data_IF_040807387461
#
_entry.id   IF_040807387461
#
_cell.length_a   1.000
_cell.length_b   1.000
_cell.length_c   1.000
_cell.angle_alpha   90.00
_cell.angle_beta   90.00
_cell.angle_gamma   90.00
#
_symmetry.space_group_name_H-M   'P 1'
#
loop_
_entity.id
_entity.type
_entity.pdbx_description
1 polymer ?
#
# COMPACT_ATOMS: atom_id res chain seq x y z
N UNK A 1 -9.12 -1.27 -0.11
CA UNK A 1 -8.62 -0.42 1.21
C UNK A 1 -6.93 -0.34 0.77
N UNK A 2 -6.51 0.62 0.74
CA UNK A 2 -5.19 0.66 0.54
C UNK A 2 -3.97 0.48 2.19
N UNK A 3 -3.06 -0.11 2.19
CA UNK A 3 -2.45 0.23 3.14
C UNK A 3 -0.53 0.46 2.58
N UNK A 4 -0.59 1.84 3.65
CA UNK A 4 0.64 2.56 3.61
C UNK A 4 1.41 2.47 5.06
N UNK A 5 2.95 2.61 4.39
CA UNK A 5 3.62 2.77 5.78
C UNK A 5 4.85 3.96 5.76
N UNK A 6 5.25 4.67 6.76
CA UNK A 6 5.87 5.00 6.83
C UNK A 6 7.17 5.22 8.61
N UNK A 7 8.49 5.18 7.93
CA UNK A 7 9.09 5.34 9.37
C UNK A 7 10.07 5.97 9.08
N UNK A 8 10.50 6.42 9.99
CA UNK A 8 11.44 7.35 10.72
C UNK A 8 12.77 6.96 10.09
N UNK A 9 14.04 8.03 9.84
CA UNK A 9 14.99 7.79 9.46
C UNK A 9 15.86 6.94 10.33
N UNK A 10 16.22 7.36 11.13
CA UNK A 10 16.26 6.73 12.17
C UNK A 10 16.18 5.34 12.61
N UNK A 11 15.34 4.96 12.49
CA UNK A 11 13.89 3.73 13.01
C UNK A 11 14.01 2.88 11.97
N UNK A 12 14.55 3.19 10.36
CA UNK A 12 14.65 1.84 9.44
C UNK A 12 15.37 1.13 10.03
N UNK A 13 14.94 -0.07 8.91
CA UNK A 13 16.50 -1.44 8.76
C UNK A 13 16.06 -2.01 9.80
N UNK A 14 15.20 -2.12 10.70
CA UNK A 14 15.14 -2.45 12.09
C UNK A 14 13.86 -3.49 11.89
N UNK A 15 13.03 -3.81 10.96
CA UNK A 15 12.32 -4.62 10.57
C UNK A 15 10.74 -4.08 10.63
N UNK A 16 10.73 -3.02 11.68
CA UNK A 16 9.22 -1.94 12.22
C UNK A 16 8.40 -2.51 10.69
N UNK A 17 8.71 -1.84 9.41
CA UNK A 17 7.56 -1.47 8.51
C UNK A 17 6.77 -3.02 8.23
N UNK A 18 7.55 -4.00 8.16
CA UNK A 18 7.40 -5.35 7.60
C UNK A 18 6.45 -6.16 8.99
N UNK A 19 6.99 -5.70 10.04
CA UNK A 19 6.32 -6.02 11.07
C UNK A 19 4.44 -5.90 11.10
N UNK A 20 4.33 -4.16 11.31
CA UNK A 20 3.61 -3.49 11.42
C UNK A 20 2.39 -3.51 10.44
N UNK A 21 3.31 -3.91 8.94
CA UNK A 21 2.21 -3.81 8.06
C UNK A 21 1.43 -5.52 7.73
N UNK A 22 2.31 -6.47 8.02
CA UNK A 22 2.06 -7.90 8.09
C UNK A 22 0.87 -8.02 8.87
N UNK A 23 0.89 -7.51 10.53
CA UNK A 23 0.02 -7.64 11.35
C UNK A 23 -1.47 -6.59 11.73
N UNK A 24 -1.51 -5.47 11.06
CA UNK A 24 -2.53 -4.75 10.31
C UNK A 24 -3.25 -5.30 9.21
N UNK A 25 -2.60 -5.88 7.53
CA UNK A 25 -2.87 -7.03 6.97
C UNK A 25 -3.94 -8.05 7.28
N UNK A 26 -2.84 -8.29 8.39
CA UNK A 26 -3.52 -9.55 9.26
C UNK A 26 -5.22 -9.27 9.97
N UNK A 27 -4.73 -8.52 10.58
CA UNK A 27 -6.02 -8.23 11.15
C UNK A 27 -7.13 -7.42 10.35
N UNK A 28 -6.98 -6.48 9.31
CA UNK A 28 -8.16 -6.21 8.78
C UNK A 28 -8.71 -7.67 8.13
N UNK A 29 -8.15 -8.40 7.50
CA UNK A 29 -8.56 -9.18 6.99
C UNK A 29 -9.14 -10.86 7.93
N UNK A 30 -8.69 -10.58 9.13
CA UNK A 30 -9.24 -11.85 10.07
C UNK A 30 -10.56 -11.31 10.50
N UNK A 31 -10.58 -10.22 11.39
CA UNK A 31 -11.54 -9.48 11.92
C UNK A 31 -12.40 -8.59 11.05
N UNK A 32 -12.27 -8.24 9.76
CA UNK A 32 -12.73 -7.25 9.28
C UNK A 32 -13.15 -7.60 8.19
N UNK A 33 -12.69 -9.17 7.78
CA UNK A 33 -13.16 -9.94 6.29
C UNK A 33 -13.12 -8.99 5.36
N UNK A 34 -11.78 -7.86 5.21
CA UNK A 34 -11.48 -7.15 4.14
C UNK A 34 -10.92 -8.37 2.78
N UNK A 35 -11.68 -8.11 1.91
CA UNK A 35 -11.19 -9.10 0.60
C UNK A 35 -9.87 -8.85 -0.32
N UNK A 36 -10.55 -6.94 -0.28
CA UNK A 36 -9.71 -6.15 -1.42
C UNK A 36 -8.93 -5.21 -0.52
N UNK A 37 -7.66 -5.63 -0.80
CA UNK A 37 -6.32 -4.89 -0.46
C UNK A 37 -5.63 -4.60 -1.59
N UNK A 38 -5.11 -3.52 -1.77
CA UNK A 38 -3.36 -2.97 -2.21
C UNK A 38 -2.49 -2.22 -1.55
N UNK A 39 -1.23 -1.68 -2.11
CA UNK A 39 -0.32 -1.05 -1.37
C UNK A 39 0.03 -0.49 -2.86
N UNK A 40 0.37 0.33 -2.86
CA UNK A 40 0.91 1.96 -3.73
C UNK A 40 2.07 2.30 -3.20
N UNK A 41 2.42 2.00 -4.43
CA UNK A 41 4.04 2.76 -4.11
C UNK A 41 5.24 3.09 -5.67
N UNK A 42 5.87 3.92 -5.25
CA UNK A 42 6.86 4.30 -6.84
C UNK A 42 7.64 3.09 -6.90
N UNK A 43 8.03 2.95 -8.56
CA UNK A 43 8.40 1.93 -9.23
C UNK A 43 10.18 1.85 -8.61
N UNK A 44 10.36 3.13 -7.96
CA UNK A 44 12.21 3.16 -7.90
C UNK A 44 11.69 2.78 -5.93
N UNK A 45 10.77 2.62 -5.64
CA UNK A 45 10.99 2.49 -3.99
C UNK A 45 11.06 1.03 -3.90
N UNK A 46 12.08 0.43 -4.07
CA UNK A 46 12.54 -1.14 -3.72
C UNK A 46 11.98 -1.64 -2.66
N UNK A 47 12.72 -0.90 -1.35
CA UNK A 47 12.30 -1.13 -0.12
C UNK A 47 10.77 -1.81 0.27
N UNK A 48 9.95 -0.68 -0.05
CA UNK A 48 8.79 -0.94 -0.16
C UNK A 48 7.96 -2.22 -0.68
N UNK A 49 8.62 -2.22 -1.90
CA UNK A 49 8.05 -3.49 -2.77
C UNK A 49 8.54 -4.77 -2.30
N UNK A 50 9.94 -5.14 -2.18
CA UNK A 50 10.31 -6.39 -1.35
C UNK A 50 9.68 -6.44 0.17
N UNK A 51 8.91 -5.18 1.29
CA UNK A 51 7.75 -5.48 2.37
C UNK A 51 6.84 -6.07 1.32
N UNK A 52 5.73 -5.50 0.42
CA UNK A 52 4.71 -5.99 -0.21
C UNK A 52 4.09 -7.20 -0.33
N UNK A 53 6.17 -7.58 -1.08
CA UNK A 53 5.91 -9.39 -1.66
C UNK A 53 6.39 -10.35 -0.36
N UNK A 54 7.02 -9.97 0.91
CA UNK A 54 7.47 -10.83 1.98
C UNK A 54 6.17 -10.71 2.41
N UNK A 55 4.56 -9.63 2.98
CA UNK A 55 3.96 -9.74 3.51
C UNK A 55 2.56 -11.02 2.63
N UNK A 56 3.11 -11.30 1.34
CA UNK A 56 2.21 -12.05 0.74
C UNK A 56 1.32 -11.49 -0.23
N UNK A 57 1.48 -10.07 -0.95
CA UNK A 57 0.74 -9.43 -1.91
C UNK A 57 1.54 -9.73 -2.93
N UNK A 58 0.85 -9.75 -4.06
CA UNK A 58 1.49 -10.01 -5.68
C UNK A 58 1.11 -8.88 -6.24
N UNK A 59 1.90 -8.91 -7.72
CA UNK A 59 1.89 -7.53 -8.47
C UNK A 59 0.62 -7.65 -9.24
N UNK A 60 0.02 -6.61 -9.03
CA UNK A 60 -1.39 -6.21 -9.10
C UNK A 60 -1.66 -4.50 -10.05
N UNK A 61 -0.43 -4.88 -11.02
CA UNK A 61 -0.15 -4.09 -12.08
C UNK A 61 -0.35 -2.42 -11.56
N UNK A 62 -0.70 -1.52 -12.32
CA UNK A 62 -0.48 0.03 -11.96
C UNK A 62 -1.33 0.79 -11.85
N UNK A 63 -1.38 1.97 -11.13
CA UNK A 63 -2.48 2.76 -10.88
C UNK A 63 -1.35 4.19 -11.37
N UNK A 64 -2.97 4.91 -11.65
CA UNK A 64 -2.13 6.67 -11.94
C UNK A 64 -2.37 7.62 -10.74
N UNK A 65 -1.41 8.15 -10.31
CA UNK A 65 -1.66 8.88 -8.65
C UNK A 65 -0.58 10.00 -9.05
N UNK A 66 -1.73 11.33 -8.87
CA UNK A 66 -1.01 12.62 -8.90
C UNK A 66 -0.25 13.08 -10.41
N UNK A 67 -0.63 12.32 -12.32
CA UNK A 67 -0.30 12.02 -12.62
C UNK A 67 0.72 11.00 -12.78
N UNK A 68 1.84 10.39 -12.36
CA UNK A 68 2.60 9.70 -12.25
C UNK A 68 1.74 8.17 -12.29
N UNK A 69 2.59 7.38 -12.72
CA UNK A 69 2.53 5.74 -13.04
C UNK A 69 2.95 5.16 -11.34
N UNK A 70 2.09 4.38 -10.67
CA UNK A 70 2.37 4.25 -9.48
C UNK A 70 2.15 2.64 -9.84
N UNK A 71 3.62 1.26 -8.97
CA UNK A 71 2.83 0.24 -9.16
C UNK A 71 2.12 -0.26 -7.73
N UNK A 72 1.05 -1.02 -8.36
CA UNK A 72 0.42 -1.85 -7.46
C UNK A 72 0.36 -3.57 -6.95
N UNK A 73 0.41 -3.63 -5.40
CA UNK A 73 0.64 -4.91 -4.91
C UNK A 73 -0.45 -5.50 -4.79
N UNK A 74 -1.34 -6.30 -4.44
CA UNK A 74 -2.68 -6.64 -4.33
C UNK A 74 -2.64 -8.15 -3.30
N UNK A 75 -3.79 -8.31 -2.93
CA UNK A 75 -3.84 -9.96 -2.64
C UNK A 75 -4.07 -10.93 -3.61
N UNK A 76 -3.83 -11.83 -3.08
CA UNK A 76 -4.15 -13.09 -4.28
C UNK A 76 -5.33 -13.20 -4.56
N UNK A 77 -5.58 -13.69 -6.03
CA UNK A 77 -6.46 -13.78 -6.91
C UNK A 77 -7.63 -12.75 -6.83
N UNK A 78 -7.02 -11.44 -6.49
CA UNK A 78 -7.83 -9.80 -6.69
C UNK A 78 -7.74 -9.49 -8.26
N UNK A 79 -8.40 -8.99 -9.29
CA UNK A 79 -8.04 -8.22 -10.73
C UNK A 79 -6.96 -7.22 -10.00
N UNK A 80 -6.04 -7.12 -11.14
CA UNK A 80 -5.47 -6.02 -11.22
C UNK A 80 -5.71 -4.86 -11.96
N UNK A 81 -5.11 -3.83 -11.34
CA UNK A 81 -5.36 -2.71 -11.78
C UNK A 81 -4.35 -2.22 -13.20
N UNK A 82 -5.02 -1.30 -13.97
CA UNK A 82 -4.89 -0.84 -15.61
C UNK A 82 -4.25 0.29 -15.81
N UNK A 83 -4.23 1.57 -14.14
CA UNK A 83 -4.69 2.65 -14.83
C UNK A 83 -5.23 3.18 -14.19
N UNK A 84 -5.84 2.82 -13.74
CA UNK A 84 -6.92 3.68 -12.20
C UNK A 84 -6.47 4.57 -11.97
N UNK A 85 -7.33 6.22 -12.04
CA UNK A 85 -6.78 7.25 -10.93
C UNK A 85 -7.12 6.92 -9.62
N UNK A 86 -5.84 7.18 -8.91
CA UNK A 86 -6.12 6.72 -7.38
C UNK A 86 -5.80 7.92 -6.79
N UNK A 87 -6.75 9.50 -6.43
CA UNK A 87 -6.61 10.41 -5.15
C UNK A 87 -5.48 9.93 -4.11
N UNK A 88 -5.05 10.86 -4.07
CA UNK A 88 -3.67 10.66 -2.47
C UNK A 88 -4.91 10.39 -1.34
N UNK A 89 -5.42 11.14 -1.09
CA UNK A 89 -6.46 11.18 -0.60
C UNK A 89 -8.10 10.40 -0.68
N UNK A 90 -8.48 9.42 0.21
CA UNK A 90 -9.26 8.41 -0.60
C UNK A 90 -10.69 9.31 -0.94
N UNK A 91 -11.22 9.90 -1.23
CA UNK A 91 -12.23 10.88 -1.09
C UNK A 91 -11.61 12.05 -2.31
N UNK A 92 -10.49 11.95 -2.32
CA UNK A 92 -9.77 13.00 -3.45
C UNK A 92 -9.83 14.71 -2.67
N UNK A 93 -10.33 15.13 -1.60
CA UNK A 93 -9.67 16.30 -0.81
C UNK A 93 -9.40 15.80 0.02
N UNK A 94 -8.34 17.38 -0.30
CA UNK A 94 -7.19 17.74 0.87
C UNK A 94 -7.53 17.80 2.15
N UNK A 95 -7.08 17.02 3.02
CA UNK A 95 -7.72 16.93 4.64
C UNK A 95 -7.71 18.60 4.99
N UNK A 96 -8.19 19.11 6.08
CA UNK A 96 -8.03 20.63 6.40
C UNK A 96 -6.35 20.58 7.40
N UNK A 97 -6.19 21.37 6.81
CA UNK A 97 -5.10 21.74 8.03
C UNK A 97 -4.94 21.96 9.26
N UNK A 98 -5.89 22.41 10.02
CA UNK A 98 -6.22 22.39 11.30
C UNK A 98 -6.29 21.30 12.45
N UNK A 99 -5.05 20.40 12.38
CA UNK A 99 -4.39 19.84 13.60
C UNK A 99 -3.30 20.15 14.36
#
# INVERSE_FOLDING_TARGET
MDLGWAVAPDYRRKGYASEASARISRYWKDEFGIKEMCIVTSEDNIPSRRIAESIGYVDGGYVMMEGNKEVAYVLPGMKKFEGQIFPFWGDGETPDEDY
#
